data_IF_593759514771
#
_entry.id   IF_593759514771
#
_cell.length_a   1.000
_cell.length_b   1.000
_cell.length_c   1.000
_cell.angle_alpha   90.00
_cell.angle_beta   90.00
_cell.angle_gamma   90.00
#
_symmetry.space_group_name_H-M   'P 1'
#
loop_
_entity.id
_entity.type
_entity.pdbx_description
1 polymer ?
#
# COMPACT_ATOMS: atom_id res chain seq x y z
N UNK A 1 5.62 1.96 3.85
CA UNK A 1 4.21 1.97 4.55
C UNK A 1 3.79 0.69 4.74
N UNK A 2 3.16 -0.07 5.38
CA UNK A 2 2.65 -1.51 5.57
C UNK A 2 1.42 -1.21 5.88
N UNK A 3 0.14 -2.22 5.42
CA UNK A 3 -1.48 -2.08 5.63
C UNK A 3 -1.14 -3.43 6.91
N UNK A 4 -2.63 -2.75 7.71
CA UNK A 4 -3.16 -4.13 8.65
C UNK A 4 -4.17 -4.06 9.13
N UNK A 5 -5.77 -4.65 8.62
CA UNK A 5 -6.26 -4.12 8.78
C UNK A 5 -7.17 -2.71 8.50
N UNK A 6 -7.12 -2.09 7.48
CA UNK A 6 -7.10 -1.13 6.42
C UNK A 6 -6.50 -0.08 7.14
N UNK A 7 -5.45 -0.23 7.99
CA UNK A 7 -4.87 1.02 8.84
C UNK A 7 -3.26 1.06 8.68
N UNK A 8 -2.92 2.20 8.11
CA UNK A 8 -1.65 2.45 7.68
C UNK A 8 -0.34 2.46 8.44
N UNK A 9 0.14 1.39 9.00
CA UNK A 9 1.53 0.77 9.83
C UNK A 9 2.93 1.48 9.19
N UNK A 10 3.68 2.61 10.26
CA UNK A 10 4.78 2.65 9.65
C UNK A 10 5.75 1.83 10.13
N UNK A 11 6.44 1.65 9.45
CA UNK A 11 8.02 0.63 9.15
C UNK A 11 9.13 1.52 9.95
N UNK A 12 9.60 0.97 11.11
CA UNK A 12 11.26 1.32 11.58
C UNK A 12 11.67 0.04 12.33
N UNK A 13 13.20 -0.05 11.19
CA UNK A 13 14.08 -1.01 11.54
C UNK A 13 15.21 -0.43 12.36
N UNK A 14 15.64 -1.12 13.29
CA UNK A 14 16.49 -1.17 14.25
C UNK A 14 17.23 -2.22 14.51
N UNK A 15 18.29 -2.25 13.62
CA UNK A 15 19.35 -3.49 13.47
C UNK A 15 18.43 -5.19 12.83
N UNK A 16 18.44 -5.76 13.54
CA UNK A 16 17.31 -6.98 12.69
C UNK A 16 16.15 -6.76 13.14
N UNK A 17 15.27 -5.90 14.21
CA UNK A 17 14.21 -5.72 14.79
C UNK A 17 13.53 -5.01 13.70
N UNK A 18 12.41 -5.07 13.04
CA UNK A 18 11.44 -4.35 12.50
C UNK A 18 10.27 -4.09 13.13
N UNK A 19 9.53 -3.30 13.77
CA UNK A 19 8.68 -2.36 14.35
C UNK A 19 8.17 -1.78 13.09
N UNK A 20 6.23 -2.54 13.00
CA UNK A 20 5.34 -1.74 12.40
C UNK A 20 4.30 -0.88 13.49
N UNK A 21 4.40 0.23 13.44
CA UNK A 21 3.86 0.98 14.53
C UNK A 21 2.29 2.08 13.60
N UNK A 22 1.14 1.99 14.30
CA UNK A 22 0.43 2.87 14.00
C UNK A 22 -1.02 3.13 14.70
N UNK A 23 -1.78 3.08 14.06
CA UNK A 23 -3.47 2.96 14.51
C UNK A 23 -4.00 2.15 13.85
N UNK A 24 -4.86 1.32 14.87
CA UNK A 24 -5.55 -0.09 14.41
C UNK A 24 -6.89 0.44 15.24
N UNK A 25 -8.11 0.96 14.68
CA UNK A 25 -9.46 0.64 14.93
C UNK A 25 -9.16 2.08 16.05
N UNK A 26 -8.41 2.76 16.08
CA UNK A 26 -8.24 4.41 16.77
C UNK A 26 -7.25 3.97 17.85
N UNK A 27 -6.89 2.77 18.23
CA UNK A 27 -6.08 2.41 19.39
C UNK A 27 -4.54 2.36 18.74
N UNK A 28 -3.48 3.05 19.58
CA UNK A 28 -1.76 2.60 19.41
C UNK A 28 -1.95 1.25 19.05
N UNK A 29 -1.29 0.88 17.59
CA UNK A 29 -0.85 -0.76 17.92
C UNK A 29 0.58 -0.59 17.49
N UNK A 30 1.42 -2.15 17.49
CA UNK A 30 2.65 -1.88 17.01
C UNK A 30 3.05 -3.43 16.65
N UNK A 31 3.35 -3.95 15.90
CA UNK A 31 4.00 -4.91 15.19
C UNK A 31 5.66 -5.32 15.80
N UNK A 32 6.07 -5.92 16.39
CA UNK A 32 7.77 -6.35 16.39
C UNK A 32 7.95 -7.44 16.11
N UNK A 33 8.55 -7.57 14.87
CA UNK A 33 9.30 -8.87 14.77
C UNK A 33 10.83 -8.75 14.73
N UNK A 34 11.08 -10.00 15.59
CA UNK A 34 12.61 -10.02 15.41
C UNK A 34 12.98 -11.32 14.52
N UNK A 35 14.21 -11.31 14.61
CA UNK A 35 14.85 -12.74 14.29
C UNK A 35 14.23 -13.95 14.64
N UNK A 36 14.02 -14.84 13.79
CA UNK A 36 13.84 -16.33 14.46
C UNK A 36 12.45 -16.25 13.94
N UNK A 37 11.84 -15.88 13.22
CA UNK A 37 10.57 -14.86 13.02
C UNK A 37 9.26 -15.10 14.37
N UNK A 38 9.88 -14.39 15.34
CA UNK A 38 9.08 -13.77 16.59
C UNK A 38 8.39 -12.80 16.12
N UNK A 39 7.00 -12.87 16.38
CA UNK A 39 6.47 -11.57 16.25
C UNK A 39 5.51 -11.09 17.72
N UNK A 40 5.91 -10.18 18.30
CA UNK A 40 4.98 -9.28 19.15
C UNK A 40 3.61 -8.20 19.07
N UNK A 41 2.64 -8.55 19.38
CA UNK A 41 1.73 -7.21 18.94
C UNK A 41 1.21 -6.62 20.19
N UNK A 42 1.31 -5.28 19.96
CA UNK A 42 0.57 -4.98 21.08
C UNK A 42 -0.20 -4.04 20.73
N UNK A 43 -1.54 -3.83 21.32
CA UNK A 43 -2.16 -3.01 20.90
C UNK A 43 -3.18 -2.03 22.43
N UNK A 44 -2.84 -0.53 22.38
CA UNK A 44 -3.21 0.44 23.55
C UNK A 44 -2.46 -0.32 24.72
N UNK A 45 -2.98 -0.87 25.52
CA UNK A 45 -2.36 -1.40 26.67
C UNK A 45 -1.70 -2.84 27.49
N UNK A 46 -2.55 -3.56 25.94
CA UNK A 46 -2.72 -5.48 26.00
C UNK A 46 -1.73 -5.34 24.85
N UNK A 47 -0.97 -6.90 25.81
CA UNK A 47 0.47 -7.13 24.99
C UNK A 47 -0.11 -8.72 24.58
N UNK A 48 0.10 -8.76 23.30
CA UNK A 48 -0.12 -10.47 22.51
C UNK A 48 1.18 -11.02 22.12
N UNK A 49 0.97 -12.44 21.99
CA UNK A 49 2.33 -13.49 22.21
C UNK A 49 3.65 -13.19 22.90
N UNK A 50 4.34 -13.50 23.09
CA UNK A 50 5.16 -13.48 21.74
C UNK A 50 4.70 -15.21 20.55
N UNK A 51 4.80 -14.55 19.71
CA UNK A 51 4.10 -15.76 18.50
C UNK A 51 5.35 -16.01 17.87
N UNK A 52 5.51 -17.24 17.89
CA UNK A 52 7.24 -18.02 17.07
C UNK A 52 6.53 -18.62 15.49
N UNK A 53 7.15 -18.62 14.97
CA UNK A 53 7.27 -18.94 13.47
C UNK A 53 7.61 -20.10 13.04
N UNK A 54 7.53 -21.47 12.78
CA UNK A 54 8.75 -22.15 12.50
C UNK A 54 8.05 -23.16 11.00
N UNK A 55 8.75 -23.25 10.51
CA UNK A 55 8.27 -23.99 9.21
C UNK A 55 8.77 -25.38 9.82
N UNK A 56 7.60 -26.05 8.89
CA UNK A 56 7.47 -27.30 9.15
C UNK A 56 6.81 -27.77 8.09
N UNK A 57 7.83 -28.45 6.87
CA UNK A 57 7.29 -29.39 5.30
C UNK A 57 6.20 -30.63 5.93
N UNK A 58 6.13 -30.80 7.14
CA UNK A 58 5.00 -31.97 7.54
C UNK A 58 3.92 -31.67 7.71
N UNK A 59 3.29 -30.21 7.97
CA UNK A 59 2.30 -29.92 8.37
C UNK A 59 1.59 -29.20 6.81
N UNK A 60 2.05 -29.92 5.51
CA UNK A 60 1.65 -29.36 4.19
C UNK A 60 0.52 -30.75 4.53
N UNK A 61 -0.77 -30.58 3.57
CA UNK A 61 -1.67 -31.28 3.52
C UNK A 61 -1.34 -32.20 2.13
N UNK A 62 -2.02 -33.37 2.29
CA UNK A 62 -1.89 -34.28 1.47
C UNK A 62 -2.46 -33.54 0.13
N UNK A 63 -2.11 -34.12 -1.16
CA UNK A 63 -2.88 -33.34 -2.26
C UNK A 63 -4.51 -34.02 -2.70
N UNK A 64 -4.42 -34.53 -2.12
CA UNK A 64 -5.98 -35.51 -2.11
C UNK A 64 -6.73 -34.17 -1.66
N UNK A 65 -6.67 -33.78 0.12
CA UNK A 65 -7.55 -33.27 0.96
C UNK A 65 -7.39 -31.68 0.33
N UNK A 66 -6.39 -30.96 -0.27
CA UNK A 66 -6.14 -30.26 -0.55
C UNK A 66 -7.28 -29.65 -1.54
N UNK A 67 -8.14 -29.19 -1.04
CA UNK A 67 -9.40 -28.49 -1.95
C UNK A 67 -9.07 -27.49 -2.53
N UNK A 68 -9.20 -27.46 -4.04
CA UNK A 68 -9.22 -26.26 -4.77
C UNK A 68 -8.00 -25.15 -4.94
N UNK A 69 -6.97 -25.36 -4.70
CA UNK A 69 -6.00 -24.82 -4.77
C UNK A 69 -5.21 -25.11 -6.39
N UNK A 70 -5.36 -24.18 -7.05
CA UNK A 70 -4.73 -24.16 -8.53
C UNK A 70 -3.29 -24.68 -8.68
N UNK A 71 -2.47 -24.57 -7.56
CA UNK A 71 -0.76 -24.97 -7.68
C UNK A 71 -0.28 -25.61 -6.12
N UNK A 72 -0.42 -26.83 -5.81
CA UNK A 72 -0.14 -26.90 -4.69
C UNK A 72 1.24 -27.01 -4.31
N UNK A 73 2.57 -26.80 -5.37
CA UNK A 73 3.85 -26.37 -5.40
C UNK A 73 4.17 -25.09 -4.63
N UNK A 74 2.85 -24.03 -4.47
CA UNK A 74 3.50 -22.54 -4.20
C UNK A 74 2.73 -22.69 -1.97
N UNK A 75 2.27 -23.60 -1.77
CA UNK A 75 2.24 -24.33 -0.54
C UNK A 75 3.32 -24.33 0.31
N UNK A 76 3.27 -23.57 1.86
CA UNK A 76 4.62 -23.41 2.59
C UNK A 76 4.03 -23.64 4.12
N UNK A 77 4.57 -25.37 4.70
CA UNK A 77 3.70 -25.62 6.41
C UNK A 77 4.57 -25.08 7.03
N UNK A 78 3.24 -24.67 7.88
CA UNK A 78 4.37 -23.63 9.22
C UNK A 78 3.06 -23.90 10.22
N UNK A 79 4.15 -23.66 11.40
CA UNK A 79 3.97 -23.56 12.68
C UNK A 79 3.67 -22.45 12.99
N UNK A 80 2.60 -21.94 14.11
CA UNK A 80 2.86 -20.49 14.87
C UNK A 80 2.64 -21.07 16.33
N UNK A 81 3.08 -20.63 17.05
CA UNK A 81 3.16 -20.93 18.42
C UNK A 81 2.97 -19.87 19.19
N UNK A 82 1.87 -19.48 20.00
CA UNK A 82 1.98 -18.63 20.99
C UNK A 82 2.24 -18.91 22.64
N UNK A 83 3.49 -17.97 22.88
CA UNK A 83 4.29 -18.53 24.01
C UNK A 83 4.56 -20.16 24.20
N UNK A 84 4.77 -21.06 23.39
CA UNK A 84 5.41 -22.37 23.12
C UNK A 84 4.27 -23.32 22.90
N UNK A 85 2.77 -22.39 22.79
CA UNK A 85 1.39 -23.32 22.47
C UNK A 85 1.08 -22.93 21.59
N UNK A 86 0.92 -24.10 20.35
CA UNK A 86 0.27 -24.47 19.10
C UNK A 86 -0.88 -23.90 18.73
N UNK A 87 -0.79 -22.54 18.21
CA UNK A 87 -1.75 -21.42 18.40
C UNK A 87 -2.74 -21.97 16.49
N UNK A 88 -1.61 -22.37 15.71
CA UNK A 88 -1.84 -23.20 13.69
C UNK A 88 -0.98 -24.00 13.97
N UNK A 89 -0.93 -25.24 12.78
CA UNK A 89 -0.17 -25.87 12.21
C UNK A 89 -0.99 -26.19 11.00
N UNK A 90 0.12 -26.19 10.05
CA UNK A 90 -0.57 -26.36 8.47
C UNK A 90 0.37 -25.86 7.20
N UNK A 91 -0.78 -25.53 6.30
CA UNK A 91 -0.14 -24.49 5.27
C UNK A 91 -0.73 -23.30 4.93
N UNK A 92 0.51 -22.31 4.53
CA UNK A 92 -0.30 -21.38 3.92
C UNK A 92 -0.06 -20.99 2.41
N UNK A 93 -1.10 -20.48 1.82
CA UNK A 93 -0.47 -19.88 0.33
C UNK A 93 -0.98 -18.49 0.47
N UNK A 94 0.42 -17.72 -0.56
CA UNK A 94 -0.05 -16.54 -0.70
C UNK A 94 -0.92 -15.83 -1.65
N UNK A 95 -1.66 -15.36 -1.26
CA UNK A 95 -2.97 -14.88 -2.69
C UNK A 95 -2.62 -13.47 -2.72
N UNK A 96 -1.17 -13.41 -2.67
CA UNK A 96 -1.33 -11.77 -3.22
C UNK A 96 -1.63 -10.85 -1.72
N UNK A 97 -2.71 -10.27 -1.89
CA UNK A 97 -3.55 -9.66 -0.75
C UNK A 97 -3.51 -10.16 0.43
N UNK A 98 -3.71 -11.40 0.80
CA UNK A 98 -3.80 -12.12 1.79
C UNK A 98 -3.15 -13.69 1.86
N UNK A 99 -2.88 -14.20 2.98
CA UNK A 99 -2.68 -15.21 3.34
C UNK A 99 -3.77 -16.54 3.76
N UNK A 100 -4.07 -17.34 2.31
CA UNK A 100 -4.97 -18.37 2.50
C UNK A 100 -4.39 -19.90 3.28
N UNK A 101 -5.11 -20.04 4.84
CA UNK A 101 -4.30 -21.10 5.94
C UNK A 101 -5.55 -22.31 5.63
N UNK A 102 -4.15 -23.24 5.53
CA UNK A 102 -4.99 -24.78 5.51
C UNK A 102 -4.57 -25.05 6.44
N UNK A 103 -5.52 -26.11 7.03
CA UNK A 103 -5.18 -27.31 8.23
C UNK A 103 -4.24 -28.41 7.99
N UNK A 104 -3.56 -29.17 8.57
CA UNK A 104 -3.38 -30.59 7.87
C UNK A 104 -4.34 -31.66 7.42
N UNK A 105 -5.52 -31.36 7.84
CA UNK A 105 -6.91 -31.77 6.80
C UNK A 105 -7.17 -31.15 5.83
N UNK A 106 -6.60 -30.41 4.97
CA UNK A 106 -6.83 -29.90 4.56
C UNK A 106 -8.23 -28.54 4.30
N UNK A 107 -8.86 -28.78 5.46
CA UNK A 107 -9.70 -27.85 5.69
C UNK A 107 -9.37 -26.00 5.33
N UNK A 108 -10.09 -25.27 5.57
CA UNK A 108 -9.74 -24.03 5.69
C UNK A 108 -9.91 -23.33 6.59
N UNK A 109 -8.63 -22.40 7.48
CA UNK A 109 -8.17 -21.95 8.50
C UNK A 109 -9.67 -20.84 8.10
N UNK A 110 -10.34 -21.01 9.62
CA UNK A 110 -11.36 -19.27 9.23
C UNK A 110 -10.39 -17.89 9.77
N UNK A 111 -10.59 -17.43 8.34
CA UNK A 111 -10.06 -15.94 8.98
C UNK A 111 -10.31 -14.88 9.68
N UNK A 112 -11.59 -15.38 10.28
CA UNK A 112 -12.65 -14.40 11.43
C UNK A 112 -12.60 -14.90 12.55
N UNK A 113 -12.04 -14.46 13.46
CA UNK A 113 -12.51 -14.80 14.57
C UNK A 113 -14.23 -14.12 14.19
N UNK A 114 -15.24 -14.91 15.14
CA UNK A 114 -16.80 -14.25 15.19
C UNK A 114 -16.81 -14.23 16.62
N UNK A 115 -16.22 -12.52 17.41
CA UNK A 115 -16.94 -12.52 18.48
C UNK A 115 -18.43 -11.96 18.63
N UNK A 116 -18.90 -13.00 19.15
CA UNK A 116 -20.00 -12.98 19.63
C UNK A 116 -19.90 -12.25 21.08
N UNK A 117 -20.17 -11.16 20.95
CA UNK A 117 -20.31 -10.16 22.37
C UNK A 117 -19.76 -8.65 22.13
N UNK A 118 -20.99 -8.02 22.63
CA UNK A 118 -20.59 -6.13 23.19
C UNK A 118 -19.44 -6.02 23.61
N UNK A 119 -18.19 -6.79 23.61
CA UNK A 119 -17.01 -5.91 24.28
C UNK A 119 -16.44 -5.40 23.43
N UNK A 120 -15.78 -4.23 23.37
CA UNK A 120 -14.65 -3.45 22.96
C UNK A 120 -12.84 -4.20 23.15
N UNK A 121 -12.95 -5.28 23.59
CA UNK A 121 -11.87 -6.04 23.46
C UNK A 121 -11.23 -5.97 22.20
N UNK A 122 -10.14 -5.37 22.58
CA UNK A 122 -9.15 -5.48 21.57
C UNK A 122 -8.61 -7.06 20.95
N UNK A 123 -9.06 -7.64 19.94
CA UNK A 123 -9.04 -8.41 19.38
C UNK A 123 -7.90 -8.94 18.92
N UNK A 124 -6.92 -10.12 19.96
CA UNK A 124 -5.76 -10.55 19.69
C UNK A 124 -5.53 -10.64 17.80
N UNK A 125 -4.67 -10.56 17.38
CA UNK A 125 -4.48 -10.65 15.75
C UNK A 125 -4.38 -11.56 15.02
N UNK A 126 -4.80 -12.03 14.13
CA UNK A 126 -5.30 -13.41 13.56
C UNK A 126 -4.00 -13.92 12.79
N UNK A 127 -4.24 -15.06 12.79
CA UNK A 127 -2.78 -15.97 12.82
C UNK A 127 -2.01 -15.51 11.11
N UNK A 128 -3.20 -15.04 9.62
CA UNK A 128 -3.06 -14.85 8.73
C UNK A 128 -2.44 -13.26 8.74
N UNK A 129 -2.70 -12.27 10.03
CA UNK A 129 -2.13 -11.28 9.87
C UNK A 129 -0.65 -11.40 10.57
N UNK A 130 -0.75 -11.97 11.66
CA UNK A 130 0.68 -12.42 12.11
C UNK A 130 1.81 -13.06 11.21
N UNK A 131 1.54 -13.76 10.04
CA UNK A 131 2.40 -14.31 9.15
C UNK A 131 2.83 -13.18 8.30
N UNK A 132 1.87 -12.80 7.79
CA UNK A 132 1.84 -11.61 6.79
C UNK A 132 2.66 -10.26 7.30
N UNK A 133 2.57 -9.97 8.50
CA UNK A 133 3.57 -8.90 8.98
C UNK A 133 4.95 -9.50 9.49
N UNK A 134 5.04 -11.26 9.71
CA UNK A 134 6.84 -11.84 9.43
C UNK A 134 7.83 -11.72 8.23
N UNK A 135 6.63 -12.66 7.65
CA UNK A 135 6.80 -13.52 6.38
C UNK A 135 7.12 -11.99 4.62
N UNK A 136 5.83 -11.41 4.53
CA UNK A 136 5.71 -10.69 3.68
C UNK A 136 4.89 -9.68 4.02
N UNK A 137 5.22 -8.37 4.47
CA UNK A 137 4.39 -7.37 4.93
C UNK A 137 4.46 -6.15 3.92
N UNK A 138 3.21 -6.29 3.59
CA UNK A 138 2.76 -5.43 2.21
C UNK A 138 3.63 -3.83 2.50
N UNK A 139 4.69 -3.71 1.42
CA UNK A 139 5.06 -2.46 1.69
C UNK A 139 4.33 -1.54 0.48
N UNK A 140 3.80 -0.62 0.97
CA UNK A 140 2.97 0.74 -0.18
C UNK A 140 3.76 1.30 0.26
N UNK A 141 4.08 1.83 -0.58
CA UNK A 141 5.08 3.14 -1.17
C UNK A 141 3.85 4.73 -1.06
N UNK A 142 4.10 5.25 -0.16
CA UNK A 142 2.97 6.16 -0.50
C UNK A 142 2.87 7.25 -1.44
N UNK A 143 2.31 7.45 -1.99
CA UNK A 143 2.58 8.67 -3.76
C UNK A 143 2.80 7.75 -4.91
N UNK A 144 2.14 8.25 -5.92
CA UNK A 144 2.98 8.18 -7.14
C UNK A 144 3.81 9.17 -7.84
N UNK A 145 5.04 8.44 -8.22
CA UNK A 145 6.23 8.89 -8.85
C UNK A 145 5.94 9.34 -10.24
N UNK A 146 5.16 8.93 -10.59
CA UNK A 146 4.57 9.37 -12.48
C UNK A 146 3.63 10.46 -12.17
N UNK A 147 2.76 10.62 -11.66
CA UNK A 147 1.82 11.82 -10.79
C UNK A 147 2.61 13.18 -10.45
N UNK A 148 3.59 12.97 -9.61
CA UNK A 148 4.30 13.99 -9.79
C UNK A 148 5.30 14.42 -10.21
N UNK A 149 6.06 13.43 -11.27
CA UNK A 149 6.63 14.31 -12.14
C UNK A 149 5.62 14.81 -13.72
N UNK A 150 4.37 14.06 -13.53
CA UNK A 150 3.55 14.88 -14.53
C UNK A 150 3.36 16.00 -13.77
N UNK A 151 2.90 16.51 -12.60
CA UNK A 151 2.62 17.47 -12.10
C UNK A 151 4.00 18.43 -12.58
N UNK A 152 4.99 18.31 -12.34
CA UNK A 152 6.46 18.89 -12.58
C UNK A 152 6.36 19.37 -14.12
N UNK A 153 6.01 18.58 -14.71
CA UNK A 153 5.61 18.87 -16.18
C UNK A 153 4.82 19.95 -16.70
N UNK A 154 4.06 19.95 -16.19
CA UNK A 154 2.91 20.72 -16.55
C UNK A 154 3.33 22.05 -15.86
N UNK A 155 3.95 22.10 -14.54
CA UNK A 155 4.15 23.27 -14.16
C UNK A 155 5.33 23.79 -15.39
N UNK A 156 6.27 23.47 -15.64
CA UNK A 156 7.40 23.90 -16.73
C UNK A 156 6.60 24.48 -18.06
N UNK A 157 5.64 23.77 -18.33
CA UNK A 157 4.97 23.84 -19.86
C UNK A 157 4.20 25.14 -19.35
N UNK A 158 3.38 25.33 -18.11
CA UNK A 158 2.20 26.66 -17.89
C UNK A 158 3.63 27.70 -17.73
N UNK A 159 5.02 27.47 -17.20
CA UNK A 159 5.80 28.61 -16.73
C UNK A 159 6.63 29.07 -18.25
N UNK A 160 6.60 27.97 -19.37
CA UNK A 160 7.31 28.31 -20.61
C UNK A 160 5.90 29.10 -21.47
N UNK A 161 4.75 28.56 -21.09
CA UNK A 161 3.37 28.74 -21.68
C UNK A 161 3.36 30.71 -21.72
N UNK A 162 3.69 31.30 -19.84
CA UNK A 162 3.72 32.68 -19.68
C UNK A 162 4.75 33.60 -20.03
N UNK A 163 5.78 32.81 -19.79
CA UNK A 163 7.22 33.35 -20.60
C UNK A 163 7.90 33.88 -22.02
N UNK A 164 7.02 32.94 -22.53
CA UNK A 164 7.34 32.55 -24.21
C UNK A 164 5.93 33.03 -24.52
N UNK A 165 5.18 33.50 -23.82
CA UNK A 165 3.28 33.81 -24.51
C UNK A 165 3.28 34.63 -26.12
N UNK A 166 4.57 35.65 -26.00
CA UNK A 166 4.17 36.39 -26.89
C UNK A 166 5.04 36.07 -28.50
N UNK A 167 6.46 35.12 -28.19
CA UNK A 167 7.05 34.32 -29.18
C UNK A 167 6.40 33.07 -29.62
N UNK A 168 5.42 32.46 -28.69
CA UNK A 168 4.46 31.33 -29.33
C UNK A 168 3.72 31.67 -30.56
N UNK A 169 2.79 32.90 -30.08
CA UNK A 169 1.69 33.82 -30.88
C UNK A 169 2.65 34.12 -32.10
N UNK A 170 3.57 34.58 -32.04
CA UNK A 170 4.34 35.10 -33.05
C UNK A 170 4.41 33.66 -34.34
N UNK A 171 5.36 32.72 -33.20
CA UNK A 171 5.37 31.60 -34.20
C UNK A 171 4.13 30.60 -34.52
N UNK A 172 3.28 30.80 -33.93
CA UNK A 172 1.94 30.13 -34.58
C UNK A 172 1.29 30.96 -35.36
N UNK A 173 1.72 31.83 -35.71
CA UNK A 173 0.91 33.23 -36.73
C UNK A 173 1.91 33.14 -37.96
N UNK A 174 3.18 32.64 -37.59
CA UNK A 174 4.29 32.76 -39.07
C UNK A 174 4.20 31.98 -40.11
N UNK A 175 2.76 30.56 -39.80
CA UNK A 175 2.65 29.26 -40.37
C UNK A 175 0.90 30.18 -41.01
N UNK A 176 0.57 31.01 -41.10
CA UNK A 176 -0.65 31.66 -41.04
C UNK A 176 -0.44 33.12 -42.03
N UNK A 177 0.48 34.15 -41.54
CA UNK A 177 0.33 35.17 -42.02
C UNK A 177 1.43 35.16 -42.79
N UNK A 178 1.74 36.27 -43.63
CA UNK A 178 3.09 36.65 -44.21
C UNK A 178 4.09 37.53 -43.58
N UNK A 179 3.38 38.71 -42.38
CA UNK A 179 4.10 39.37 -42.06
C UNK A 179 3.35 39.57 -40.52
N UNK A 180 3.74 38.65 -39.41
CA UNK A 180 3.52 37.86 -37.91
C UNK A 180 3.93 39.11 -36.84
N UNK A 181 4.66 40.05 -37.58
CA UNK A 181 5.39 40.95 -36.75
C UNK A 181 4.60 42.35 -36.18
N UNK A 182 3.85 42.89 -37.38
CA UNK A 182 2.80 43.91 -37.02
C UNK A 182 1.27 43.48 -36.34
N UNK A 183 1.41 41.74 -35.95
CA UNK A 183 0.34 41.81 -35.51
C UNK A 183 -0.11 41.45 -33.96
N UNK A 184 -1.48 41.86 -33.51
CA UNK A 184 -1.49 42.68 -32.52
C UNK A 184 -2.57 41.37 -31.88
N UNK A 185 -2.17 40.48 -30.77
CA UNK A 185 -3.46 39.19 -30.46
C UNK A 185 -4.59 40.60 -30.20
N UNK A 186 -5.48 39.78 -30.19
CA UNK A 186 -6.70 39.93 -30.10
C UNK A 186 -7.84 39.78 -28.43
N UNK A 187 -8.62 40.27 -28.31
CA UNK A 187 -9.08 39.78 -27.07
C UNK A 187 -9.33 38.81 -26.76
N UNK A 188 -9.97 37.92 -27.69
CA UNK A 188 -9.99 36.77 -27.40
C UNK A 188 -8.99 35.66 -27.03
N UNK A 189 -8.23 36.27 -28.00
CA UNK A 189 -6.31 35.56 -27.68
C UNK A 189 -6.10 35.61 -26.14
N UNK A 190 -6.10 36.79 -25.94
CA UNK A 190 -5.38 37.34 -24.39
C UNK A 190 -6.34 36.42 -23.13
N UNK A 191 -7.97 36.39 -23.85
CA UNK A 191 -8.47 35.48 -22.89
C UNK A 191 -8.40 34.29 -22.68
N UNK A 192 -8.22 33.48 -24.24
CA UNK A 192 -7.64 32.38 -24.37
C UNK A 192 -6.30 31.49 -23.61
N UNK A 193 -5.32 32.47 -23.61
CA UNK A 193 -4.42 32.32 -22.92
C UNK A 193 -4.34 32.11 -21.16
N UNK A 194 -5.24 33.19 -20.28
CA UNK A 194 -5.42 33.40 -19.32
C UNK A 194 -6.39 31.95 -18.76
N UNK A 195 -7.62 31.61 -19.31
CA UNK A 195 -8.31 30.53 -19.26
C UNK A 195 -7.25 29.05 -19.20
N UNK A 196 -6.21 29.05 -20.77
CA UNK A 196 -5.21 27.55 -20.73
C UNK A 196 -4.56 27.75 -19.13
N UNK A 197 -3.76 28.90 -18.66
CA UNK A 197 -2.95 29.24 -17.99
C UNK A 197 -3.56 28.71 -16.20
N UNK A 198 -4.77 29.41 -15.76
CA UNK A 198 -5.77 28.81 -15.15
C UNK A 198 -5.79 27.45 -14.97
N UNK A 199 -6.48 26.95 -16.39
CA UNK A 199 -6.79 24.98 -16.14
C UNK A 199 -5.05 23.91 -15.95
N UNK A 200 -3.87 24.50 -16.65
CA UNK A 200 -2.54 24.22 -16.31
C UNK A 200 -2.52 24.24 -15.04
N UNK A 201 -2.15 25.33 -14.37
CA UNK A 201 -1.94 25.35 -12.63
C UNK A 201 -3.32 24.37 -12.05
N UNK A 202 -4.60 23.88 -12.60
CA UNK A 202 -5.33 23.54 -11.47
C UNK A 202 -4.97 21.65 -12.02
N UNK A 203 -4.98 21.22 -13.08
CA UNK A 203 -4.13 20.22 -13.80
C UNK A 203 -3.13 19.74 -12.77
N UNK A 204 -2.01 21.03 -12.74
CA UNK A 204 -0.96 20.65 -11.97
C UNK A 204 -1.10 20.09 -10.13
N UNK A 205 -1.98 21.04 -10.12
CA UNK A 205 -2.12 21.07 -8.38
C UNK A 205 -3.05 19.76 -7.91
N UNK A 206 -3.48 19.21 -8.80
CA UNK A 206 -4.14 17.93 -9.27
C UNK A 206 -3.52 16.86 -9.13
N UNK A 207 -2.38 16.89 -10.35
CA UNK A 207 -1.83 15.78 -10.13
C UNK A 207 -0.90 15.53 -8.96
N UNK A 208 -0.71 16.84 -8.18
CA UNK A 208 0.26 16.37 -7.07
C UNK A 208 -0.50 15.80 -5.90
N UNK A 209 -1.66 16.15 -5.93
CA UNK A 209 -2.95 16.02 -4.69
C UNK A 209 -2.66 14.29 -4.71
N UNK A 210 -3.02 13.97 -6.21
CA UNK A 210 -3.23 12.51 -6.09
C UNK A 210 -1.97 11.92 -6.31
N UNK A 211 -0.62 12.79 -6.72
CA UNK A 211 1.04 11.86 -6.51
C UNK A 211 1.20 11.57 -4.87
N UNK A 212 0.39 12.82 -4.05
CA UNK A 212 0.66 12.70 -2.39
C UNK A 212 -0.44 11.44 -1.68
N UNK A 213 -1.54 11.21 -2.42
CA UNK A 213 -2.83 10.65 -1.89
C UNK A 213 -2.84 8.87 -2.36
N UNK A 214 -2.30 8.66 -3.35
CA UNK A 214 -1.98 7.34 -4.42
C UNK A 214 -1.71 6.36 -2.91
N UNK A 215 -2.38 5.33 -2.40
CA UNK A 215 -2.05 4.48 -1.29
C UNK A 215 -0.87 3.26 -2.30
#
# INVERSE_FOLDING_TARGET
MVWYQNSPLRIQTDGAVTTYSGKVDGMRASFTVSPGPVVAFRCGDREFGPYSIVFDPTAVPSKENALNVSNPSTMVGVAVLDNGNTLFRGAYVDVGSTFLLLREDGDLYPMVKITVGNSESVAAPSVSGILRMALAPEVVRRGSFGAYFLGLFLCVVCAVSILFADALFRFHLRFRIRDPEDAEPSDWELAGRWISWLVLSILAFVCFVIGLNVP
#
